data_IF_475135114315
#
_entry.id   IF_475135114315
#
_cell.length_a   1.000
_cell.length_b   1.000
_cell.length_c   1.000
_cell.angle_alpha   90.00
_cell.angle_beta   90.00
_cell.angle_gamma   90.00
#
_symmetry.space_group_name_H-M   'P 1'
#
loop_
_entity.id
_entity.type
_entity.pdbx_description
1 polymer ?
#
# COMPACT_ATOMS: atom_id res chain seq x y z
N UNK A 1 13.26 13.15 12.67
CA UNK A 1 13.60 12.10 11.10
C UNK A 1 13.82 13.49 10.19
N UNK A 2 15.43 13.36 9.43
CA UNK A 2 15.12 14.29 8.54
C UNK A 2 14.51 14.14 7.43
N UNK A 3 14.44 14.12 6.45
CA UNK A 3 13.36 14.28 5.21
C UNK A 3 14.74 13.23 4.17
N UNK A 4 16.15 13.11 4.07
CA UNK A 4 16.45 11.50 3.46
C UNK A 4 16.41 10.85 4.63
N UNK A 5 16.36 10.25 5.84
CA UNK A 5 16.16 9.42 6.73
C UNK A 5 14.62 8.88 6.31
N UNK A 6 13.35 9.60 6.31
CA UNK A 6 12.24 9.45 5.82
C UNK A 6 12.12 8.44 4.98
N UNK A 7 12.66 9.25 3.92
CA UNK A 7 12.76 8.73 2.29
C UNK A 7 13.64 7.18 2.19
N UNK A 8 14.77 7.25 2.65
CA UNK A 8 15.24 5.99 3.12
C UNK A 8 14.42 4.77 3.92
N UNK A 9 13.89 5.31 5.20
CA UNK A 9 13.19 4.35 5.56
C UNK A 9 11.93 3.50 5.05
N UNK A 10 11.03 4.56 3.95
CA UNK A 10 10.09 4.59 3.32
C UNK A 10 10.74 3.28 1.93
N UNK A 11 11.89 3.41 1.55
CA UNK A 11 12.26 2.93 0.63
C UNK A 11 13.20 1.71 0.94
N UNK A 12 13.27 1.23 2.14
CA UNK A 12 13.75 0.15 2.62
C UNK A 12 13.35 -0.89 3.38
N UNK A 13 11.70 -0.36 3.46
CA UNK A 13 10.23 -1.01 4.08
C UNK A 13 10.00 -1.30 2.51
N UNK A 14 9.91 -0.56 1.06
CA UNK A 14 9.76 -1.09 0.39
C UNK A 14 10.33 -2.45 -0.53
N UNK A 15 11.66 -2.23 -0.29
CA UNK A 15 12.77 -3.17 -0.74
C UNK A 15 12.25 -4.73 0.39
N UNK A 16 11.93 -4.78 1.44
CA UNK A 16 11.38 -5.45 2.20
C UNK A 16 10.57 -6.03 1.91
N UNK A 17 9.40 -5.42 1.58
CA UNK A 17 8.36 -5.72 1.06
C UNK A 17 8.47 -6.73 -0.68
N UNK A 18 9.30 -6.02 -0.98
CA UNK A 18 9.54 -6.61 -2.48
C UNK A 18 10.54 -7.73 -2.15
N UNK A 19 11.35 -7.94 -1.60
CA UNK A 19 11.77 -9.14 -1.69
C UNK A 19 11.21 -10.67 -1.33
N UNK A 20 9.82 -9.95 -1.04
CA UNK A 20 8.87 -11.15 -0.43
C UNK A 20 7.36 -11.27 -1.25
N UNK A 21 7.64 -10.65 -2.38
CA UNK A 21 6.51 -10.36 -3.34
C UNK A 21 7.07 -10.89 -4.95
N UNK A 22 8.33 -10.74 -4.94
CA UNK A 22 9.50 -11.06 -6.04
C UNK A 22 9.41 -12.47 -5.99
N UNK A 23 8.70 -12.76 -7.49
CA UNK A 23 8.83 -14.40 -7.95
C UNK A 23 7.77 -15.14 -7.52
N UNK A 24 6.54 -14.54 -6.70
CA UNK A 24 5.41 -15.15 -6.66
C UNK A 24 4.51 -15.66 -8.01
N UNK A 25 4.45 -16.40 -8.09
CA UNK A 25 3.14 -17.19 -8.87
C UNK A 25 1.81 -16.88 -9.22
N UNK A 26 1.41 -16.23 -10.44
CA UNK A 26 -0.27 -15.71 -9.91
C UNK A 26 -1.24 -16.81 -8.81
N UNK A 27 -0.94 -17.78 -8.92
CA UNK A 27 -1.71 -18.44 -8.06
C UNK A 27 -1.33 -18.48 -6.69
N UNK A 28 -0.05 -17.86 -5.84
CA UNK A 28 0.55 -17.82 -5.05
C UNK A 28 0.07 -15.97 -4.54
N UNK A 29 -0.30 -15.25 -5.61
CA UNK A 29 -0.71 -14.10 -5.00
C UNK A 29 -2.56 -13.89 -4.95
N UNK A 30 -3.35 -14.99 -5.79
CA UNK A 30 -4.78 -15.03 -5.64
C UNK A 30 -5.12 -15.78 -4.55
N UNK A 31 -4.39 -16.74 -4.15
CA UNK A 31 -4.63 -17.77 -3.22
C UNK A 31 -5.38 -17.07 -1.92
N UNK A 32 -6.37 -17.18 -1.01
CA UNK A 32 -6.73 -16.63 -0.01
C UNK A 32 -6.24 -17.82 0.96
N UNK A 33 -5.40 -17.81 1.83
CA UNK A 33 -4.91 -19.26 2.98
C UNK A 33 -6.45 -19.11 3.70
N UNK A 34 -5.99 -20.46 4.00
CA UNK A 34 -7.18 -21.20 5.31
C UNK A 34 -7.24 -20.00 6.32
N UNK A 35 -8.23 -19.61 6.54
CA UNK A 35 -8.49 -18.90 7.94
C UNK A 35 -8.13 -17.60 7.77
N UNK A 36 -7.91 -16.85 6.37
CA UNK A 36 -7.43 -15.64 6.49
C UNK A 36 -8.74 -15.13 5.29
N UNK A 37 -9.00 -13.88 5.22
CA UNK A 37 -9.86 -13.66 4.58
C UNK A 37 -9.38 -12.95 3.14
N UNK A 38 -8.23 -12.10 3.36
CA UNK A 38 -7.83 -11.66 2.13
C UNK A 38 -5.94 -12.37 1.23
N UNK A 39 -5.79 -12.07 0.12
CA UNK A 39 -4.67 -12.93 -0.48
C UNK A 39 -3.79 -11.64 -0.79
N UNK A 40 -2.91 -12.02 -1.27
CA UNK A 40 -1.06 -11.26 -1.29
C UNK A 40 -1.59 -9.88 -2.31
N UNK A 41 -2.48 -10.62 -3.42
CA UNK A 41 -2.71 -9.42 -4.49
C UNK A 41 -3.90 -8.16 -3.75
N UNK A 42 -4.51 -8.67 -2.89
CA UNK A 42 -5.64 -7.96 -1.88
C UNK A 42 -4.55 -6.95 -1.26
N UNK A 43 -3.73 -7.43 -0.56
CA UNK A 43 -2.79 -6.62 0.27
C UNK A 43 -1.38 -5.40 -0.88
N UNK A 44 -1.35 -5.90 -1.49
CA UNK A 44 -0.72 -5.16 -2.62
C UNK A 44 -1.38 -4.08 -3.60
N UNK A 45 -2.52 -4.20 -4.16
CA UNK A 45 -3.58 -3.72 -4.19
C UNK A 45 -4.13 -2.22 -3.05
N UNK A 46 -4.23 -3.11 -2.01
CA UNK A 46 -4.81 -2.18 -0.95
C UNK A 46 -3.79 -1.18 -0.38
N UNK A 47 -2.76 -1.67 -0.60
CA UNK A 47 -1.31 -0.21 -0.31
C UNK A 47 -1.13 0.54 -0.62
N UNK A 48 -1.42 0.09 -2.32
CA UNK A 48 -1.38 1.13 -3.48
C UNK A 48 -2.15 2.45 -3.10
N UNK A 49 -3.44 1.40 -3.17
CA UNK A 49 -4.87 2.56 -3.01
C UNK A 49 -4.83 3.34 -1.70
N UNK A 50 -4.32 2.90 -0.61
CA UNK A 50 -4.05 3.60 0.62
C UNK A 50 -2.84 4.33 0.52
N UNK A 51 -2.08 4.10 0.04
CA UNK A 51 -1.02 5.51 0.07
C UNK A 51 -0.83 6.04 -0.95
N UNK A 52 -2.08 6.44 -2.55
CA UNK A 52 -2.45 7.15 -2.80
C UNK A 52 -3.14 8.00 -1.93
N UNK A 53 -4.47 7.89 -1.24
CA UNK A 53 -5.22 8.11 -0.61
C UNK A 53 -4.76 9.17 -0.09
N UNK A 54 -3.54 8.55 1.14
CA UNK A 54 -3.30 9.30 2.22
C UNK A 54 -1.73 10.49 2.01
N UNK A 55 -1.60 10.32 0.73
CA UNK A 55 -0.67 11.28 0.06
C UNK A 55 -0.92 12.45 -0.53
N UNK A 56 -1.36 11.97 -2.18
CA UNK A 56 -2.04 12.85 -2.96
C UNK A 56 -3.41 13.21 -2.76
N UNK A 57 -4.22 12.51 -2.23
CA UNK A 57 -5.53 12.66 -1.73
C UNK A 57 -6.08 13.25 -0.65
N UNK A 58 -5.18 13.69 0.50
CA UNK A 58 -4.92 14.57 1.60
C UNK A 58 -4.41 15.86 1.10
N UNK A 59 -3.72 15.55 -0.05
CA UNK A 59 -2.64 16.52 -0.53
C UNK A 59 -3.69 17.62 -1.09
N UNK A 60 -4.91 17.21 -1.56
CA UNK A 60 -5.61 17.81 -2.72
C UNK A 60 -5.48 17.59 -4.01
N UNK A 61 -4.63 16.95 -4.78
CA UNK A 61 -3.83 16.47 -5.66
C UNK A 61 -4.67 15.13 -6.64
N UNK A 62 -4.57 14.81 -7.79
CA UNK A 62 -4.92 14.59 -8.77
C UNK A 62 -4.46 12.94 -7.88
N UNK A 63 -5.92 11.69 -7.39
CA UNK A 63 -4.52 10.83 -7.23
C UNK A 63 -4.28 9.49 -8.28
N UNK A 64 -3.07 9.35 -8.73
CA UNK A 64 -3.09 8.35 -8.95
C UNK A 64 -3.31 7.18 -9.37
N UNK A 65 -4.72 6.43 -8.26
CA UNK A 65 -5.09 5.23 -8.10
C UNK A 65 -5.94 5.42 -8.92
N UNK A 66 -6.48 4.14 -9.69
CA UNK A 66 -7.53 4.41 -10.96
C UNK A 66 -9.58 4.43 -10.07
N UNK A 67 -10.29 4.63 -10.61
CA UNK A 67 -11.39 5.08 -9.71
C UNK A 67 -11.78 3.87 -9.48
N UNK A 68 -12.20 2.80 -9.76
CA UNK A 68 -12.37 1.38 -9.05
C UNK A 68 -11.66 0.42 -8.24
N UNK A 69 -10.35 1.49 -8.13
CA UNK A 69 -9.76 0.19 -6.88
C UNK A 69 -10.30 0.35 -5.19
N UNK A 70 -10.70 1.80 -4.85
CA UNK A 70 -11.66 1.88 -3.68
C UNK A 70 -13.18 0.70 -3.63
N UNK A 71 -13.51 0.06 -4.85
CA UNK A 71 -14.58 -1.11 -4.60
C UNK A 71 -13.40 -1.82 -4.21
N UNK A 72 -12.62 -2.52 -5.09
CA UNK A 72 -11.46 -3.41 -4.70
C UNK A 72 -10.83 -3.96 -3.45
N UNK A 73 -10.01 -2.56 -3.28
CA UNK A 73 -8.88 -2.86 -1.73
C UNK A 73 -9.18 -1.88 -1.14
N UNK A 74 -10.48 -1.26 -1.07
CA UNK A 74 -10.57 -0.15 0.68
C UNK A 74 -10.71 -0.91 1.50
N UNK A 75 -9.73 -0.59 2.70
CA UNK A 75 -10.02 -1.69 4.03
C UNK A 75 -11.49 -1.73 4.19
N UNK A 76 -11.73 -3.38 4.55
CA UNK A 76 -13.03 -4.07 4.80
C UNK A 76 -13.74 -4.69 3.25
N UNK A 77 -12.85 -4.65 2.47
CA UNK A 77 -13.33 -5.36 1.41
C UNK A 77 -12.59 -6.66 1.32
N UNK A 78 -12.84 -7.36 0.34
CA UNK A 78 -12.23 -8.95 0.30
C UNK A 78 -11.93 -9.50 -0.77
N UNK A 79 -11.05 -10.41 -1.83
CA UNK A 79 -11.19 -11.00 -2.77
C UNK A 79 -12.82 -11.66 -3.03
N UNK A 80 -13.38 -12.20 -1.94
CA UNK A 80 -14.63 -12.90 -2.34
C UNK A 80 -15.95 -11.70 -2.68
N UNK A 81 -15.79 -10.54 -2.23
CA UNK A 81 -16.71 -9.00 -2.51
C UNK A 81 -16.53 -9.40 -4.04
N UNK A 82 -15.10 -9.36 -4.73
CA UNK A 82 -14.87 -9.18 -5.85
C UNK A 82 -15.62 -9.86 -7.04
N UNK A 83 -16.64 -8.64 -8.03
CA UNK A 83 -17.18 -9.21 -9.00
C UNK A 83 -16.41 -9.47 -10.13
N UNK A 84 -15.04 -9.12 -10.46
CA UNK A 84 -14.44 -9.40 -11.74
C UNK A 84 -13.58 -9.28 -10.57
N UNK A 85 -12.07 -10.46 -11.37
CA UNK A 85 -10.77 -10.15 -10.54
C UNK A 85 -10.04 -9.08 -11.20
N UNK A 86 -9.30 -8.71 -10.49
CA UNK A 86 -8.37 -7.43 -10.83
C UNK A 86 -7.04 -8.39 -11.53
N UNK A 87 -7.01 -7.62 -12.54
CA UNK A 87 -5.39 -8.07 -13.72
C UNK A 87 -4.23 -7.69 -12.33
N UNK A 88 -3.61 -9.04 -12.22
CA UNK A 88 -2.27 -9.00 -11.52
C UNK A 88 -1.14 -8.24 -12.25
N UNK A 89 -0.88 -8.38 -13.33
CA UNK A 89 0.23 -7.17 -13.92
C UNK A 89 0.09 -6.01 -13.33
N UNK A 90 -1.69 -5.06 -13.90
CA UNK A 90 -1.76 -3.93 -13.12
C UNK A 90 -1.63 -3.69 -11.82
N UNK A 91 -2.16 -4.64 -10.80
CA UNK A 91 -1.91 -4.22 -9.37
C UNK A 91 -0.19 -4.84 -8.66
N UNK A 92 0.06 -5.69 -9.69
CA UNK A 92 1.73 -5.19 -8.75
C UNK A 92 2.20 -4.28 -9.89
N UNK A 93 1.71 -3.88 -11.18
CA UNK A 93 2.92 -2.77 -11.74
C UNK A 93 2.71 -1.62 -11.03
N UNK A 94 1.55 -1.20 -10.36
CA UNK A 94 1.03 -0.27 -10.18
C UNK A 94 1.45 -0.16 -8.37
N UNK A 95 1.54 -1.22 -7.42
CA UNK A 95 2.25 -1.24 -6.48
C UNK A 95 3.97 -1.27 -7.02
N UNK A 96 4.44 -1.68 -7.48
CA UNK A 96 5.69 -1.29 -7.68
C UNK A 96 6.30 -0.61 -7.76
N UNK A 97 5.49 0.49 -8.55
CA UNK A 97 6.40 1.67 -9.17
C UNK A 97 5.48 3.15 -8.01
N UNK A 98 4.60 3.20 -6.83
CA UNK A 98 3.94 3.98 -6.69
C UNK A 98 4.77 4.54 -5.09
N UNK A 99 5.90 3.61 -5.01
CA UNK A 99 6.35 4.32 -3.53
C UNK A 99 7.61 5.01 -4.20
N UNK A 100 8.46 4.83 -5.45
CA UNK A 100 9.62 5.53 -6.01
C UNK A 100 8.58 7.04 -6.42
N UNK A 101 7.01 7.05 -6.99
CA UNK A 101 6.54 7.87 -7.72
C UNK A 101 6.17 8.71 -6.10
N UNK A 102 5.73 8.65 -5.07
CA UNK A 102 5.60 9.41 -3.91
C UNK A 102 6.86 10.00 -3.07
N UNK A 103 7.63 9.58 -3.19
CA UNK A 103 9.79 9.95 -2.76
C UNK A 103 9.67 11.22 -3.52
N UNK A 104 9.62 11.12 -5.41
CA UNK A 104 9.98 11.71 -6.00
C UNK A 104 8.92 13.04 -5.97
N UNK A 105 7.74 12.61 -5.66
CA UNK A 105 6.73 13.96 -5.22
C UNK A 105 7.03 14.81 -3.86
N UNK A 106 7.34 13.94 -3.28
CA UNK A 106 7.54 14.37 -1.69
C UNK A 106 9.02 15.26 -1.81
N UNK A 107 10.14 14.64 -2.53
CA UNK A 107 11.54 14.77 -3.21
C UNK A 107 11.04 16.79 -3.45
N UNK A 108 10.08 16.50 -4.43
CA UNK A 108 9.95 18.09 -5.76
C UNK A 108 9.18 19.13 -4.48
N UNK A 109 8.27 18.39 -3.38
CA UNK A 109 7.37 19.43 -2.29
C UNK A 109 6.50 19.88 -3.33
N UNK A 110 4.99 18.50 -3.93
CA UNK A 110 4.43 18.55 -4.29
C UNK A 110 3.24 18.84 -3.21
N UNK A 111 3.51 18.15 -2.37
CA UNK A 111 2.06 17.53 -1.16
C UNK A 111 2.38 19.05 -0.25
N UNK A 112 2.46 20.53 -1.02
CA UNK A 112 2.41 21.59 -0.07
C UNK A 112 1.35 21.84 1.06
N UNK A 113 -0.25 21.37 0.66
CA UNK A 113 -1.10 21.96 0.69
C UNK A 113 -1.93 20.73 1.11
N UNK A 114 -1.06 19.58 1.93
CA UNK A 114 -2.13 18.77 2.93
C UNK A 114 -2.64 19.29 3.79
N UNK A 115 -3.87 18.29 4.02
CA UNK A 115 -5.04 18.53 4.98
C UNK A 115 -5.08 17.56 5.95
N UNK A 116 -4.95 18.66 7.40
CA UNK A 116 -5.19 17.22 8.58
C UNK A 116 -6.33 16.49 8.38
N UNK A 117 -6.05 15.14 8.33
CA UNK A 117 -6.68 14.03 8.31
C UNK A 117 -6.58 12.91 9.67
N UNK A 118 -8.14 12.76 10.11
CA UNK A 118 -8.15 11.92 11.22
C UNK A 118 -8.16 10.17 11.12
N UNK A 119 -7.35 9.45 11.32
CA UNK A 119 -7.33 8.13 11.00
C UNK A 119 -8.45 7.04 12.07
N UNK A 120 -8.72 7.82 13.17
CA UNK A 120 -9.49 7.39 13.95
C UNK A 120 -9.74 8.25 15.75
N UNK A 121 -10.34 7.88 16.29
CA UNK A 121 -10.57 8.93 17.50
C UNK A 121 -8.65 9.03 18.05
N UNK A 122 -8.27 10.64 18.38
CA UNK A 122 -7.35 10.71 18.37
C UNK A 122 -5.61 10.77 17.69
N UNK A 123 -6.36 9.70 16.36
CA UNK A 123 -5.21 9.55 15.73
C UNK A 123 -5.05 10.63 14.25
N UNK A 124 -4.28 11.86 14.67
CA UNK A 124 -4.32 12.76 13.70
C UNK A 124 -3.42 12.92 12.76
N UNK A 125 -3.12 12.62 11.27
CA UNK A 125 -1.94 13.16 10.37
C UNK A 125 -2.16 14.42 10.06
N UNK A 126 -1.17 15.57 10.71
CA UNK A 126 -1.44 16.92 10.28
C UNK A 126 -0.45 17.50 9.07
N UNK A 127 0.49 16.74 8.55
CA UNK A 127 1.45 16.77 7.66
C UNK A 127 1.46 16.12 7.08
N UNK A 128 2.48 16.01 5.69
CA UNK A 128 2.65 14.97 4.22
C UNK A 128 3.72 13.73 5.37
N UNK A 129 4.61 14.43 6.13
CA UNK A 129 5.49 13.31 6.87
C UNK A 129 4.81 12.76 7.88
N UNK A 130 4.18 13.13 8.33
CA UNK A 130 3.03 12.68 9.37
C UNK A 130 2.61 10.98 8.64
N UNK A 131 1.65 11.53 7.85
CA UNK A 131 1.05 10.75 6.70
C UNK A 131 2.38 9.87 5.80
N UNK A 132 3.67 10.12 5.78
CA UNK A 132 4.69 8.91 5.23
C UNK A 132 4.87 8.11 6.41
N UNK A 133 5.23 8.93 7.51
CA UNK A 133 5.20 7.91 9.22
C UNK A 133 4.58 6.92 8.94
N UNK A 134 2.67 7.56 8.75
CA UNK A 134 1.92 6.50 8.83
C UNK A 134 1.93 5.19 7.67
N UNK A 135 1.98 5.76 6.30
CA UNK A 135 2.63 4.59 5.24
C UNK A 135 4.16 3.83 5.84
N UNK A 136 4.84 4.00 6.32
CA UNK A 136 5.64 3.37 6.80
C UNK A 136 5.12 2.19 7.37
N UNK A 137 4.44 2.47 8.93
CA UNK A 137 4.28 1.55 9.43
C UNK A 137 2.44 0.53 9.26
N UNK A 138 1.46 1.14 8.04
CA UNK A 138 0.97 0.49 7.14
C UNK A 138 1.40 -0.69 6.38
N UNK A 139 2.57 -0.09 5.63
CA UNK A 139 3.19 -1.10 4.85
C UNK A 139 3.80 -2.41 5.81
N UNK A 140 4.43 -2.37 7.24
CA UNK A 140 5.09 -2.83 7.65
C UNK A 140 4.02 -3.81 8.50
N UNK A 141 2.80 -3.29 8.86
CA UNK A 141 1.95 -4.24 8.78
C UNK A 141 1.38 -5.33 7.80
N UNK A 142 0.95 -4.79 6.53
CA UNK A 142 0.37 -5.40 5.51
C UNK A 142 1.85 -6.59 5.30
N UNK A 143 2.50 -5.98 5.43
CA UNK A 143 4.40 -7.24 5.05
C UNK A 143 4.40 -8.48 6.20
N UNK A 144 4.05 -7.95 7.27
CA UNK A 144 3.90 -9.27 8.51
C UNK A 144 2.38 -10.52 7.97
N UNK A 145 1.43 -9.69 7.41
CA UNK A 145 0.27 -10.21 6.68
C UNK A 145 0.95 -11.63 5.63
N UNK A 146 2.09 -10.40 4.65
CA UNK A 146 2.34 -11.31 3.77
C UNK A 146 3.28 -12.33 4.22
N UNK A 147 4.03 -12.59 5.36
CA UNK A 147 4.86 -13.22 5.56
C UNK A 147 4.10 -14.47 6.21
N UNK A 148 3.07 -13.86 6.64
CA UNK A 148 1.92 -15.14 7.10
C UNK A 148 1.39 -15.54 6.10
N UNK A 149 0.98 -14.95 5.10
CA UNK A 149 0.05 -15.88 4.19
C UNK A 149 1.31 -16.94 3.16
N UNK A 150 2.62 -16.57 2.81
CA UNK A 150 3.51 -17.13 2.46
C UNK A 150 3.52 -18.24 3.44
N UNK A 151 3.64 -18.16 4.47
CA UNK A 151 4.12 -19.64 5.23
C UNK A 151 3.02 -20.43 4.96
N UNK A 152 1.33 -19.90 5.13
CA UNK A 152 0.20 -20.49 4.75
C UNK A 152 0.37 -21.36 3.98
N UNK A 153 0.71 -20.70 2.78
CA UNK A 153 0.89 -21.37 0.98
C UNK A 153 2.09 -21.96 1.31
N UNK A 154 2.90 -22.55 1.88
CA UNK A 154 4.65 -23.22 1.80
C UNK A 154 5.18 -22.20 1.26
N UNK A 155 4.99 -21.04 0.96
CA UNK A 155 6.27 -20.22 0.25
C UNK A 155 7.32 -19.86 0.97
N UNK A 156 8.74 -20.77 1.14
CA UNK A 156 9.66 -20.31 1.65
C UNK A 156 10.42 -18.89 1.01
#
# INVERSE_FOLDING_TARGET
MSKEELVKALMTCRGYMTMHTNGLTDEQLTTVPEGLENNILWNLGHLYHSHCGMTYGNSGLESPSPENYGDLFKGGTKPSDWAEAPSIEEVTGNFNGIMDKIVGDYTAGIFDNFKPTELGPGMTLDSIEDALGFVLIHESVHHGNLITMRRLLGVS
#
